data_IF_610678043919
#
_entry.id   IF_610678043919
#
_cell.length_a   1.000
_cell.length_b   1.000
_cell.length_c   1.000
_cell.angle_alpha   90.00
_cell.angle_beta   90.00
_cell.angle_gamma   90.00
#
_symmetry.space_group_name_H-M   'P 1'
#
loop_
_entity.id
_entity.type
_entity.pdbx_description
1 polymer ?
#
# COMPACT_ATOMS: atom_id res chain seq x y z
N UNK A 1 12.21 -40.25 54.86
CA UNK A 1 11.74 -40.38 53.93
C UNK A 1 10.67 -39.95 52.76
N UNK A 2 9.98 -40.17 53.61
CA UNK A 2 8.45 -39.37 53.51
C UNK A 2 8.13 -38.03 52.17
N UNK A 3 9.06 -37.12 53.23
CA UNK A 3 9.09 -35.76 52.99
C UNK A 3 10.12 -35.58 51.82
N UNK A 4 10.87 -36.23 51.58
CA UNK A 4 11.89 -35.91 50.02
C UNK A 4 11.57 -36.57 48.92
N UNK A 5 10.88 -37.54 48.98
CA UNK A 5 9.66 -38.25 48.27
C UNK A 5 8.78 -37.31 47.79
N UNK A 6 7.96 -36.79 48.60
CA UNK A 6 7.05 -35.72 48.59
C UNK A 6 7.52 -34.35 47.53
N UNK A 7 8.16 -33.48 47.64
CA UNK A 7 9.90 -32.86 47.33
C UNK A 7 9.85 -32.91 46.27
N UNK A 8 10.15 -34.17 45.78
CA UNK A 8 10.52 -34.82 44.60
C UNK A 8 9.48 -35.01 43.59
N UNK A 9 8.72 -35.19 43.95
CA UNK A 9 7.15 -35.35 42.96
C UNK A 9 6.50 -34.26 43.11
N UNK A 10 6.69 -33.11 44.00
CA UNK A 10 5.99 -31.50 43.98
C UNK A 10 7.17 -30.99 42.81
N UNK A 11 8.76 -31.33 43.15
CA UNK A 11 9.45 -30.59 42.08
C UNK A 11 9.37 -31.57 40.46
N UNK A 12 9.09 -32.58 40.54
CA UNK A 12 8.75 -33.51 39.10
C UNK A 12 7.14 -32.82 38.88
N UNK A 13 6.30 -32.67 39.59
CA UNK A 13 5.07 -31.72 39.26
C UNK A 13 5.33 -30.19 38.77
N UNK A 14 6.30 -29.68 39.35
CA UNK A 14 7.03 -28.29 39.17
C UNK A 14 7.36 -28.56 37.61
N UNK A 15 8.24 -29.37 37.04
CA UNK A 15 8.15 -29.44 35.64
C UNK A 15 7.04 -30.53 34.64
N UNK A 16 5.99 -30.23 35.12
CA UNK A 16 5.16 -30.01 33.93
C UNK A 16 5.37 -28.58 32.94
N UNK A 17 6.08 -29.39 32.18
CA UNK A 17 7.29 -28.71 30.78
C UNK A 17 5.51 -27.73 30.79
N UNK A 18 5.15 -26.27 30.39
CA UNK A 18 4.29 -25.56 30.70
C UNK A 18 3.73 -26.01 28.58
N UNK A 19 3.09 -26.80 28.19
CA UNK A 19 2.23 -27.16 27.03
C UNK A 19 1.38 -26.22 27.12
N UNK A 20 1.36 -25.13 25.71
CA UNK A 20 0.92 -24.67 25.39
C UNK A 20 -0.75 -25.15 24.98
N UNK A 21 -1.89 -24.77 25.40
CA UNK A 21 -3.03 -25.48 25.66
C UNK A 21 -3.50 -25.42 24.57
N UNK A 22 -5.23 -25.56 23.49
CA UNK A 22 -5.85 -25.38 22.18
C UNK A 22 -6.01 -23.46 22.34
N UNK A 23 -6.64 -23.15 23.75
CA UNK A 23 -7.01 -21.85 23.61
C UNK A 23 -5.93 -20.68 24.16
N UNK A 24 -4.69 -20.47 24.32
CA UNK A 24 -3.33 -19.86 24.26
C UNK A 24 -3.16 -20.01 22.98
N UNK A 25 -3.12 -21.15 22.48
CA UNK A 25 -2.61 -21.41 20.72
C UNK A 25 -3.63 -20.85 19.76
N UNK A 26 -4.76 -20.90 20.26
CA UNK A 26 -5.55 -20.07 19.11
C UNK A 26 -4.98 -18.95 19.15
N UNK A 27 -5.27 -17.97 20.73
CA UNK A 27 -4.86 -16.38 20.82
C UNK A 27 -3.26 -15.74 20.38
N UNK A 28 -2.52 -17.13 20.54
CA UNK A 28 -1.09 -16.73 20.05
C UNK A 28 -1.68 -16.55 18.09
N UNK A 29 -1.45 -17.51 18.00
CA UNK A 29 -2.14 -17.33 16.21
C UNK A 29 -3.17 -16.84 15.98
N UNK A 30 -4.06 -15.67 16.84
CA UNK A 30 -4.96 -14.54 16.17
C UNK A 30 -4.52 -13.15 17.07
N UNK A 31 -3.15 -13.35 17.47
CA UNK A 31 -2.33 -11.97 17.85
C UNK A 31 -2.04 -11.67 16.73
N UNK A 32 -1.46 -10.33 16.40
CA UNK A 32 -0.99 -9.43 15.52
C UNK A 32 0.90 -9.59 15.41
N UNK A 33 1.04 -10.16 16.23
CA UNK A 33 2.90 -10.50 16.10
C UNK A 33 2.68 -12.03 16.25
N UNK A 34 2.13 -12.84 16.19
CA UNK A 34 2.12 -14.35 16.33
C UNK A 34 3.46 -15.27 16.38
N UNK A 35 3.97 -14.91 15.15
CA UNK A 35 5.37 -15.67 15.04
C UNK A 35 6.71 -15.03 15.83
N UNK A 36 6.28 -13.62 16.61
CA UNK A 36 7.30 -13.60 17.28
C UNK A 36 6.86 -13.82 18.99
N UNK A 37 5.58 -14.14 19.24
CA UNK A 37 5.07 -14.60 20.72
C UNK A 37 5.51 -15.80 20.37
N UNK A 38 5.31 -16.64 19.51
CA UNK A 38 5.34 -17.81 19.34
C UNK A 38 6.76 -18.49 19.51
N UNK A 39 7.53 -17.47 18.82
CA UNK A 39 9.06 -18.14 18.45
C UNK A 39 9.83 -17.81 20.26
N UNK A 40 9.22 -17.27 20.96
CA UNK A 40 9.34 -16.84 22.13
C UNK A 40 9.08 -18.00 23.25
N UNK A 41 8.19 -18.42 22.93
CA UNK A 41 8.06 -19.75 23.80
C UNK A 41 8.87 -20.32 24.49
N UNK A 42 9.01 -20.29 25.86
CA UNK A 42 10.38 -21.02 26.22
C UNK A 42 10.12 -22.69 26.49
N UNK A 43 8.60 -23.08 26.51
CA UNK A 43 8.38 -24.66 26.67
C UNK A 43 9.10 -25.25 25.56
N UNK A 44 9.27 -26.44 25.85
CA UNK A 44 10.19 -27.76 25.43
C UNK A 44 8.62 -29.11 25.24
N UNK A 45 7.39 -28.78 25.32
CA UNK A 45 6.42 -29.60 25.26
C UNK A 45 6.28 -29.66 24.02
N UNK A 46 5.37 -31.11 23.54
CA UNK A 46 5.00 -31.26 21.84
C UNK A 46 4.25 -30.63 20.89
N UNK A 47 3.32 -30.10 22.39
CA UNK A 47 2.23 -28.73 21.61
C UNK A 47 3.19 -28.02 21.49
N UNK A 48 4.25 -27.15 22.32
CA UNK A 48 4.71 -25.65 22.26
C UNK A 48 5.59 -26.04 20.86
N UNK A 49 6.07 -27.22 20.39
CA UNK A 49 7.01 -27.50 19.21
C UNK A 49 6.00 -27.36 17.94
N UNK A 50 4.65 -28.24 18.37
CA UNK A 50 3.68 -27.87 17.33
C UNK A 50 3.27 -26.65 16.73
N UNK A 51 3.35 -26.02 17.89
CA UNK A 51 2.48 -24.27 17.85
C UNK A 51 3.49 -23.53 16.84
N UNK A 52 5.18 -24.01 17.54
CA UNK A 52 6.15 -23.48 16.81
C UNK A 52 6.29 -23.65 15.46
N UNK A 53 5.96 -25.11 14.89
CA UNK A 53 6.26 -25.44 13.49
C UNK A 53 4.98 -24.74 12.98
N UNK A 54 3.71 -25.28 13.48
CA UNK A 54 2.58 -24.21 12.59
C UNK A 54 2.96 -22.99 12.21
N UNK A 55 3.28 -22.09 13.46
CA UNK A 55 4.13 -20.53 13.28
C UNK A 55 4.53 -20.38 12.60
N UNK A 56 6.06 -20.94 12.44
CA UNK A 56 6.80 -20.78 11.24
C UNK A 56 5.74 -21.53 9.80
N UNK A 57 5.44 -22.38 9.91
CA UNK A 57 5.07 -22.73 8.32
C UNK A 57 3.81 -22.11 8.02
N UNK A 58 3.05 -21.19 8.81
CA UNK A 58 2.22 -20.22 8.52
C UNK A 58 3.17 -18.87 8.00
N UNK A 59 4.32 -18.17 8.29
CA UNK A 59 4.83 -17.41 8.18
C UNK A 59 5.71 -17.78 7.02
N UNK A 60 5.83 -18.97 6.83
CA UNK A 60 6.51 -19.05 5.25
C UNK A 60 5.36 -18.80 4.14
N UNK A 61 3.91 -19.37 4.51
CA UNK A 61 2.81 -19.07 3.78
C UNK A 61 2.80 -17.66 3.35
N UNK A 62 2.62 -16.96 4.73
CA UNK A 62 2.87 -15.73 4.05
C UNK A 62 3.23 -14.95 3.88
N UNK A 63 4.62 -15.06 4.11
CA UNK A 63 5.75 -14.34 3.52
C UNK A 63 6.44 -15.08 1.99
N UNK A 64 6.83 -16.00 1.89
CA UNK A 64 7.62 -16.87 0.83
C UNK A 64 8.88 -16.85 1.41
N UNK A 65 9.36 -16.34 2.24
CA UNK A 65 10.50 -16.85 3.28
C UNK A 65 11.14 -17.48 3.38
N UNK A 66 12.24 -18.38 2.71
CA UNK A 66 12.51 -19.66 2.94
C UNK A 66 13.63 -20.08 3.87
N UNK A 67 13.34 -18.97 5.11
CA UNK A 67 13.87 -19.32 6.68
C UNK A 67 12.86 -19.54 7.32
N UNK A 68 11.84 -19.19 7.06
CA UNK A 68 10.45 -20.22 7.98
C UNK A 68 10.66 -21.03 7.67
N UNK A 69 10.54 -21.50 5.84
CA UNK A 69 10.23 -23.10 5.85
C UNK A 69 11.69 -23.53 6.59
N UNK A 70 12.38 -23.42 6.04
CA UNK A 70 13.96 -24.53 7.22
C UNK A 70 13.49 -24.55 8.81
N UNK A 71 13.00 -23.61 9.79
CA UNK A 71 12.20 -23.35 10.79
C UNK A 71 10.96 -24.17 11.40
N UNK A 72 10.17 -24.39 10.14
CA UNK A 72 9.10 -25.12 9.98
C UNK A 72 9.72 -26.65 10.45
N UNK A 73 10.37 -27.09 9.13
CA UNK A 73 10.83 -28.12 9.58
C UNK A 73 11.85 -28.98 10.64
N UNK A 74 12.92 -28.08 10.89
CA UNK A 74 13.58 -28.57 12.19
C UNK A 74 12.76 -28.43 13.60
N UNK A 75 11.39 -27.93 13.30
CA UNK A 75 10.43 -27.79 14.82
C UNK A 75 9.79 -29.23 14.08
N UNK A 76 9.17 -29.03 13.05
CA UNK A 76 8.28 -30.52 12.60
C UNK A 76 9.23 -32.09 12.47
N UNK A 77 10.00 -31.96 12.53
CA UNK A 77 11.09 -33.19 12.43
C UNK A 77 11.09 -33.82 14.03
N UNK A 78 11.04 -32.69 14.92
CA UNK A 78 10.86 -33.38 15.99
C UNK A 78 9.61 -33.77 17.01
N UNK A 79 8.70 -33.67 16.27
CA UNK A 79 7.17 -33.82 16.63
C UNK A 79 6.81 -35.39 15.91
N UNK A 80 6.14 -36.20 17.00
CA UNK A 80 5.33 -37.46 17.17
C UNK A 80 4.02 -37.47 17.11
N UNK A 81 3.70 -37.18 15.39
CA UNK A 81 1.80 -36.68 15.44
C UNK A 81 0.99 -37.68 15.68
N UNK A 82 1.53 -38.98 16.16
CA UNK A 82 0.25 -40.04 16.32
C UNK A 82 0.02 -39.63 18.68
N UNK A 83 1.17 -38.92 19.03
CA UNK A 83 1.27 -38.26 20.30
C UNK A 83 0.37 -37.24 21.22
N UNK A 84 0.11 -36.49 19.45
CA UNK A 84 -0.03 -35.04 19.80
C UNK A 84 -1.92 -34.84 19.87
N UNK A 85 -2.00 -33.89 20.76
CA UNK A 85 -3.51 -33.64 20.82
C UNK A 85 -4.42 -33.66 19.64
N UNK A 86 -5.59 -33.97 19.02
CA UNK A 86 -5.96 -34.23 17.77
C UNK A 86 -6.19 -32.82 17.34
N UNK A 87 -6.60 -32.16 17.64
CA UNK A 87 -6.35 -30.28 17.10
C UNK A 87 -5.33 -30.19 16.35
N UNK A 88 -3.92 -30.17 16.97
CA UNK A 88 -2.61 -29.50 17.14
C UNK A 88 -1.72 -30.82 15.94
N UNK A 89 -2.33 -31.96 16.10
CA UNK A 89 -1.67 -33.05 15.04
C UNK A 89 -2.61 -32.34 13.56
N UNK A 90 -4.05 -32.34 13.49
CA UNK A 90 -4.64 -31.93 12.50
C UNK A 90 -4.30 -30.55 11.83
N UNK A 91 -3.71 -29.72 12.57
CA UNK A 91 -3.86 -28.13 11.94
C UNK A 91 -2.16 -28.57 11.65
N UNK A 92 -1.50 -29.18 12.27
CA UNK A 92 0.14 -29.25 11.70
C UNK A 92 0.37 -29.98 10.17
N UNK A 93 -0.56 -31.12 10.01
CA UNK A 93 -0.58 -31.59 8.72
C UNK A 93 -1.43 -31.09 7.41
N UNK A 94 -2.18 -29.81 8.25
CA UNK A 94 -2.70 -28.52 6.86
C UNK A 94 -1.19 -27.85 6.56
N UNK A 95 -0.70 -27.45 7.86
CA UNK A 95 0.82 -26.66 7.55
C UNK A 95 1.94 -27.52 6.55
N UNK A 96 2.06 -28.26 7.12
CA UNK A 96 3.02 -29.53 6.58
C UNK A 96 2.45 -29.32 5.09
N UNK A 97 1.48 -29.79 4.96
CA UNK A 97 1.14 -30.33 2.92
C UNK A 97 0.77 -29.03 2.15
N UNK A 98 0.71 -27.71 2.59
CA UNK A 98 0.76 -26.47 2.22
C UNK A 98 2.45 -25.73 2.30
N UNK A 99 3.34 -26.30 2.99
CA UNK A 99 4.64 -26.23 3.01
C UNK A 99 5.12 -26.83 2.16
N UNK A 100 4.76 -27.99 1.99
CA UNK A 100 5.51 -29.12 1.21
C UNK A 100 5.49 -29.23 -0.29
N UNK A 101 3.94 -28.33 -0.68
CA UNK A 101 3.57 -28.66 -2.29
C UNK A 101 3.68 -27.47 -2.56
N UNK A 102 4.03 -26.54 -1.83
CA UNK A 102 3.62 -25.05 -2.24
C UNK A 102 2.50 -24.34 -3.23
N UNK A 103 1.72 -25.61 -2.52
CA UNK A 103 0.28 -24.97 -3.81
C UNK A 103 -0.87 -24.94 -3.36
N UNK A 104 -1.87 -23.58 -3.50
CA UNK A 104 -2.74 -23.70 -2.44
C UNK A 104 -3.80 -24.35 -2.96
N UNK A 105 -3.83 -25.34 -4.38
CA UNK A 105 -5.13 -26.59 -4.20
C UNK A 105 -4.96 -27.66 -3.35
N UNK A 106 -4.00 -27.36 -2.31
CA UNK A 106 -3.88 -28.29 -1.04
C UNK A 106 -4.92 -27.85 0.06
N UNK A 107 -5.13 -26.75 -0.51
CA UNK A 107 -6.57 -25.72 0.81
C UNK A 107 -7.81 -26.68 0.56
N UNK A 108 -8.32 -27.32 -0.43
CA UNK A 108 -9.07 -28.16 -0.74
C UNK A 108 -9.22 -29.55 -0.02
N UNK A 109 -8.13 -29.85 0.92
CA UNK A 109 -8.07 -31.30 1.60
C UNK A 109 -8.35 -30.80 3.06
N UNK A 110 -8.70 -29.25 3.25
CA UNK A 110 -9.66 -28.89 4.98
C UNK A 110 -10.63 -29.82 5.16
N UNK A 111 -10.69 -30.61 5.77
CA UNK A 111 -12.16 -31.07 5.93
C UNK A 111 -12.83 -30.42 6.95
N UNK A 112 -14.16 -29.53 6.54
CA UNK A 112 -14.38 -28.74 7.31
C UNK A 112 -15.41 -28.96 8.30
N UNK A 113 -16.01 -30.42 8.41
CA UNK A 113 -16.46 -30.80 9.75
C UNK A 113 -15.46 -31.07 11.11
N UNK A 114 -14.58 -31.56 10.57
CA UNK A 114 -13.55 -31.78 11.90
C UNK A 114 -12.64 -30.85 12.02
N UNK A 115 -13.00 -29.01 11.64
CA UNK A 115 -12.44 -28.20 12.36
C UNK A 115 -12.67 -27.35 13.67
N UNK A 116 -11.53 -27.75 14.65
CA UNK A 116 -11.52 -27.64 16.17
C UNK A 116 -11.40 -25.99 16.10
N UNK A 117 -11.05 -24.87 17.06
CA UNK A 117 -10.38 -23.59 17.14
C UNK A 117 -9.21 -23.07 16.46
N UNK A 118 -8.36 -24.10 16.77
CA UNK A 118 -7.16 -24.15 16.33
C UNK A 118 -6.68 -24.39 15.03
N UNK A 119 -7.66 -25.40 14.46
CA UNK A 119 -7.45 -25.52 12.97
C UNK A 119 -8.09 -24.38 12.02
N UNK A 120 -9.31 -23.74 12.58
CA UNK A 120 -9.77 -22.76 11.91
C UNK A 120 -9.09 -21.39 12.07
N UNK A 121 -8.02 -20.82 13.33
CA UNK A 121 -7.37 -20.09 13.61
C UNK A 121 -6.27 -20.28 12.01
N UNK A 122 -5.57 -21.66 11.81
CA UNK A 122 -4.42 -21.74 10.95
C UNK A 122 -5.27 -21.61 9.25
N UNK A 123 -6.69 -22.23 9.32
CA UNK A 123 -7.39 -22.22 8.26
C UNK A 123 -7.84 -20.18 7.24
N UNK A 124 -8.19 -19.75 8.53
CA UNK A 124 -8.45 -18.36 8.53
C UNK A 124 -7.20 -17.61 8.12
N UNK A 125 -5.89 -17.58 8.39
CA UNK A 125 -4.74 -17.49 7.72
C UNK A 125 -4.36 -17.62 6.35
N UNK A 126 -4.76 -18.63 6.22
CA UNK A 126 -4.39 -19.45 5.19
C UNK A 126 -5.41 -18.86 3.75
N UNK A 127 -7.05 -18.88 3.87
CA UNK A 127 -7.93 -18.31 3.33
C UNK A 127 -7.64 -17.04 3.29
N UNK A 128 -7.06 -16.16 3.69
CA UNK A 128 -7.20 -14.79 3.87
C UNK A 128 -6.17 -14.20 2.83
N UNK A 129 -4.52 -15.18 3.12
CA UNK A 129 -3.50 -14.86 2.49
C UNK A 129 -3.84 -14.91 0.89
N UNK A 130 -4.87 -16.64 0.97
CA UNK A 130 -4.92 -17.05 -0.92
C UNK A 130 -5.75 -15.59 -1.41
N UNK A 131 -6.94 -15.46 -0.50
CA UNK A 131 -7.77 -14.76 -1.26
C UNK A 131 -6.88 -13.26 -1.25
N UNK A 132 -5.60 -12.32 -0.67
CA UNK A 132 -5.47 -11.22 -1.13
C UNK A 132 -4.86 -11.52 -1.94
N UNK A 133 -4.15 -12.85 -2.53
CA UNK A 133 -2.92 -12.99 -3.67
C UNK A 133 -3.49 -13.28 -4.67
N UNK A 134 -4.25 -14.17 -4.92
CA UNK A 134 -5.47 -14.51 -5.83
C UNK A 134 -6.69 -13.55 -6.25
N UNK A 135 -7.40 -13.07 -5.28
CA UNK A 135 -8.67 -12.24 -4.95
C UNK A 135 -9.56 -13.51 -5.69
N UNK A 136 -9.48 -14.67 -5.40
CA UNK A 136 -10.40 -15.63 -5.24
C UNK A 136 -11.47 -15.74 -4.26
N UNK A 137 -12.79 -15.00 -4.57
CA UNK A 137 -13.72 -14.88 -3.75
C UNK A 137 -14.25 -15.66 -2.80
N UNK A 138 -14.37 -17.33 -3.28
CA UNK A 138 -14.45 -18.12 -2.42
C UNK A 138 -13.49 -18.19 -0.86
N UNK A 139 -12.04 -17.86 -1.27
CA UNK A 139 -11.50 -18.16 -0.20
C UNK A 139 -11.71 -17.19 0.83
N UNK A 140 -11.85 -15.64 -0.13
CA UNK A 140 -12.93 -14.52 1.24
C UNK A 140 -13.49 -14.93 1.82
N UNK A 141 -14.47 -15.97 1.28
CA UNK A 141 -15.61 -15.88 1.69
C UNK A 141 -15.87 -17.19 3.20
N UNK A 142 -14.73 -17.91 2.68
CA UNK A 142 -14.26 -18.79 3.38
C UNK A 142 -13.74 -18.25 4.90
N UNK A 143 -12.59 -17.42 4.88
CA UNK A 143 -12.02 -16.56 5.40
C UNK A 143 -12.79 -16.20 6.22
N UNK A 144 -13.64 -15.02 5.76
CA UNK A 144 -14.60 -14.86 6.93
C UNK A 144 -15.64 -15.21 7.43
N UNK A 145 -16.11 -16.72 7.18
CA UNK A 145 -16.58 -17.51 7.71
C UNK A 145 -16.08 -17.76 9.54
N UNK A 146 -14.93 -18.07 9.00
CA UNK A 146 -13.89 -18.40 10.52
C UNK A 146 -13.94 -17.49 11.20
N UNK A 147 -13.47 -16.18 10.23
CA UNK A 147 -13.55 -14.87 11.47
C UNK A 147 -14.48 -14.94 11.97
N UNK A 148 -15.91 -14.87 11.64
CA UNK A 148 -16.45 -14.55 12.05
C UNK A 148 -17.10 -15.53 13.28
N UNK A 149 -16.48 -16.90 12.94
CA UNK A 149 -16.65 -18.03 14.09
C UNK A 149 -15.70 -17.55 15.53
N UNK A 150 -14.59 -17.15 15.18
CA UNK A 150 -13.64 -16.74 15.98
C UNK A 150 -13.83 -15.86 16.72
N UNK A 151 -14.54 -15.03 16.31
CA UNK A 151 -14.83 -13.28 16.50
C UNK A 151 -15.35 -13.20 17.45
N UNK A 152 -16.34 -14.63 17.42
CA UNK A 152 -17.65 -14.87 19.09
C UNK A 152 -16.65 -15.44 19.85
N UNK A 153 -16.23 -16.46 19.91
CA UNK A 153 -15.17 -16.86 20.86
C UNK A 153 -14.21 -16.42 21.38
N UNK A 154 -13.33 -15.52 20.47
CA UNK A 154 -12.07 -14.64 20.70
C UNK A 154 -12.16 -13.25 20.56
N UNK A 155 -13.28 -12.66 21.30
CA UNK A 155 -13.90 -11.36 20.36
C UNK A 155 -12.77 -10.13 21.27
N UNK A 156 -11.45 -10.84 21.66
CA UNK A 156 -10.78 -9.25 22.20
C UNK A 156 -9.39 -9.99 21.07
N UNK A 157 -9.10 -10.86 20.25
CA UNK A 157 -8.13 -11.24 19.26
C UNK A 157 -8.47 -10.53 17.93
N UNK A 158 -6.63 -10.20 17.43
CA UNK A 158 -7.07 -8.93 16.18
C UNK A 158 -7.49 -9.95 14.91
N UNK A 159 -6.71 -10.84 15.06
CA UNK A 159 -6.48 -10.91 12.91
C UNK A 159 -7.98 -11.45 13.21
N UNK A 160 -8.83 -12.16 13.56
CA UNK A 160 -10.55 -12.35 12.74
C UNK A 160 -10.88 -10.82 12.50
N UNK A 161 -10.80 -9.91 13.35
CA UNK A 161 -11.44 -8.52 13.05
C UNK A 161 -10.56 -7.95 12.04
N UNK A 162 -9.01 -8.25 11.71
CA UNK A 162 -8.53 -7.84 10.06
C UNK A 162 -9.24 -8.53 9.18
N UNK A 163 -9.72 -9.71 9.21
CA UNK A 163 -10.28 -10.10 7.95
C UNK A 163 -11.40 -9.83 7.57
N UNK A 164 -12.59 -9.15 8.95
CA UNK A 164 -13.63 -8.97 8.83
C UNK A 164 -13.81 -7.55 8.26
N UNK A 165 -13.27 -6.48 8.61
CA UNK A 165 -12.87 -5.22 8.29
C UNK A 165 -12.15 -5.26 6.87
N UNK A 166 -11.31 -6.14 6.53
CA UNK A 166 -11.01 -5.60 5.10
C UNK A 166 -11.47 -6.54 4.47
N UNK A 167 -12.15 -7.43 4.48
CA UNK A 167 -13.50 -8.36 3.63
C UNK A 167 -14.45 -7.58 3.27
N UNK A 168 -15.05 -6.73 4.13
CA UNK A 168 -16.51 -5.91 4.17
C UNK A 168 -15.94 -4.41 3.46
N UNK A 169 -14.61 -4.28 3.57
CA UNK A 169 -14.50 -2.87 3.09
C UNK A 169 -14.30 -2.38 1.34
N UNK A 170 -13.22 -3.76 0.98
CA UNK A 170 -12.64 -4.13 -0.01
C UNK A 170 -13.10 -4.84 -1.25
N UNK A 171 -13.86 -6.31 -0.54
CA UNK A 171 -14.13 -6.80 -1.95
C UNK A 171 -15.39 -6.58 -1.91
N UNK A 172 -16.05 -6.85 -3.18
CA UNK A 172 -17.50 -6.79 -3.96
C UNK A 172 -18.21 -7.11 -3.40
N UNK A 173 -17.72 -8.54 -2.72
CA UNK A 173 -19.00 -9.41 -2.06
C UNK A 173 -19.38 -8.76 -0.51
N UNK A 174 -18.40 -7.81 -0.02
CA UNK A 174 -18.19 -6.69 1.29
C UNK A 174 -19.81 -6.67 1.54
N UNK A 175 -19.93 -5.97 2.70
CA UNK A 175 -21.65 -5.58 3.10
C UNK A 175 -21.08 -4.46 4.25
N UNK A 176 -21.23 -3.16 3.95
CA UNK A 176 -20.96 -1.90 4.87
C UNK A 176 -22.21 -2.36 6.09
N UNK A 177 -23.29 -2.68 6.16
CA UNK A 177 -23.87 -2.97 7.36
C UNK A 177 -23.38 -4.32 7.90
N UNK A 178 -22.88 -5.56 7.61
CA UNK A 178 -21.90 -6.06 8.51
C UNK A 178 -20.49 -5.47 8.89
N UNK A 179 -20.13 -4.70 8.32
CA UNK A 179 -18.81 -4.20 9.04
C UNK A 179 -19.18 -3.19 10.04
N UNK A 180 -20.47 -2.37 10.22
CA UNK A 180 -21.17 -1.33 10.89
C UNK A 180 -21.51 -2.57 12.20
N UNK A 181 -22.17 -3.65 11.61
CA UNK A 181 -22.31 -4.50 13.03
C UNK A 181 -21.18 -4.97 14.02
N UNK A 182 -19.97 -5.65 13.30
CA UNK A 182 -18.90 -6.20 13.65
C UNK A 182 -18.26 -4.74 14.74
N UNK A 183 -18.21 -3.65 14.14
CA UNK A 183 -17.60 -2.07 14.66
C UNK A 183 -18.50 -2.01 16.02
N UNK A 184 -19.75 -2.37 15.81
CA UNK A 184 -20.43 -2.06 16.79
C UNK A 184 -20.04 -2.95 18.32
N UNK A 185 -19.83 -4.49 17.75
CA UNK A 185 -19.30 -5.63 18.28
C UNK A 185 -17.76 -5.37 18.95
N UNK A 186 -16.88 -4.64 18.73
CA UNK A 186 -15.94 -4.36 18.78
C UNK A 186 -15.28 -2.76 19.91
N UNK A 187 -16.20 -1.59 19.31
CA UNK A 187 -15.63 -1.01 19.78
C UNK A 187 -15.81 -1.14 21.55
N UNK A 188 -17.09 -1.25 22.18
CA UNK A 188 -17.35 -1.58 23.95
C UNK A 188 -16.11 -2.13 24.19
N UNK A 189 -15.63 -3.49 23.69
CA UNK A 189 -14.54 -4.21 24.50
C UNK A 189 -13.12 -3.12 24.57
N UNK A 190 -12.74 -2.06 24.04
CA UNK A 190 -11.49 -1.47 23.91
C UNK A 190 -10.79 -1.98 23.71
N UNK A 191 -10.77 -1.99 22.10
CA UNK A 191 -9.67 -2.96 21.46
C UNK A 191 -8.77 -2.20 21.48
N UNK A 192 -7.64 -2.83 21.38
CA UNK A 192 -6.07 -2.54 20.92
C UNK A 192 -6.15 -1.76 19.19
N UNK A 193 -5.14 -0.63 19.28
CA UNK A 193 -4.87 -0.03 18.20
C UNK A 193 -4.42 -1.09 16.83
N UNK A 194 -4.26 -2.34 16.82
CA UNK A 194 -3.95 -3.01 15.70
C UNK A 194 -5.78 -3.25 14.98
N UNK A 195 -6.73 -3.86 16.23
CA UNK A 195 -8.23 -3.63 15.52
C UNK A 195 -8.42 -2.34 14.87
N UNK A 196 -8.10 -1.28 15.96
CA UNK A 196 -8.59 -0.15 15.65
C UNK A 196 -8.08 0.67 14.10
N UNK A 197 -6.76 0.45 14.20
CA UNK A 197 -6.07 0.68 12.62
C UNK A 197 -7.09 0.01 11.85
N UNK A 198 -7.34 -1.83 11.80
CA UNK A 198 -8.33 -2.15 10.89
C UNK A 198 -9.54 -1.60 10.32
N UNK A 199 -10.29 -0.92 11.29
CA UNK A 199 -11.69 -0.23 11.63
C UNK A 199 -11.43 1.12 10.96
N UNK A 200 -10.42 2.18 11.06
CA UNK A 200 -10.22 3.13 10.50
C UNK A 200 -9.79 2.93 9.07
N UNK A 201 -8.81 1.80 8.23
CA UNK A 201 -8.69 1.47 7.13
C UNK A 201 -9.93 1.43 6.55
N UNK A 202 -11.07 0.12 7.03
CA UNK A 202 -12.43 -0.43 6.48
C UNK A 202 -13.07 0.98 6.56
N UNK A 203 -13.14 1.76 6.91
CA UNK A 203 -13.97 3.11 7.36
C UNK A 203 -13.88 4.08 6.14
N UNK A 204 -12.02 4.17 5.59
CA UNK A 204 -11.73 4.92 4.60
C UNK A 204 -12.38 4.36 3.35
N UNK A 205 -11.91 3.07 3.48
CA UNK A 205 -12.50 2.59 1.96
C UNK A 205 -14.02 2.92 1.82
N UNK A 206 -14.52 2.32 2.42
CA UNK A 206 -16.36 2.45 2.91
C UNK A 206 -16.70 4.10 2.83
N UNK A 207 -15.73 5.27 3.07
CA UNK A 207 -15.88 7.04 2.58
C UNK A 207 -16.72 7.19 4.35
N UNK A 208 -16.59 6.62 5.33
CA UNK A 208 -17.45 6.50 6.55
C UNK A 208 -16.35 7.63 7.29
N UNK A 209 -16.04 9.21 6.51
CA UNK A 209 -15.06 9.98 7.24
C UNK A 209 -15.37 10.24 8.02
N UNK A 210 -16.53 10.56 8.92
CA UNK A 210 -17.62 10.83 10.31
C UNK A 210 -17.04 9.81 11.34
N UNK A 211 -17.18 8.76 11.11
CA UNK A 211 -16.83 7.74 12.35
C UNK A 211 -15.29 7.37 12.09
N UNK A 212 -14.77 7.19 10.73
CA UNK A 212 -13.23 7.37 10.78
C UNK A 212 -12.93 8.44 12.11
N UNK A 213 -13.01 9.77 12.04
CA UNK A 213 -12.48 10.10 12.83
C UNK A 213 -12.49 10.38 14.21
N UNK A 214 -14.26 9.40 14.60
CA UNK A 214 -14.22 9.33 16.25
C UNK A 214 -13.20 8.01 16.69
N UNK A 215 -13.40 6.93 15.54
CA UNK A 215 -12.63 5.78 15.98
C UNK A 215 -11.15 6.00 15.92
N UNK A 216 -10.79 6.98 15.07
CA UNK A 216 -9.36 7.52 15.21
C UNK A 216 -8.51 7.84 16.63
N UNK A 217 -10.02 8.86 17.13
CA UNK A 217 -9.56 8.82 18.42
C UNK A 217 -9.76 8.47 19.31
N UNK A 218 -9.76 7.52 19.63
CA UNK A 218 -9.99 5.97 20.39
C UNK A 218 -8.54 5.52 20.64
N UNK A 219 -7.49 5.65 19.16
CA UNK A 219 -6.36 4.86 19.55
C UNK A 219 -5.57 5.52 19.95
N UNK A 220 -4.50 4.70 20.62
CA UNK A 220 -3.47 5.24 22.05
C UNK A 220 -2.39 5.82 21.06
N UNK A 221 -1.91 4.94 20.42
CA UNK A 221 -0.70 5.19 19.36
C UNK A 221 -1.75 4.87 17.97
N UNK A 222 -1.57 5.84 17.13
CA UNK A 222 -1.62 5.45 15.87
C UNK A 222 -0.61 5.70 14.71
N UNK A 223 -0.75 4.92 14.06
CA UNK A 223 0.26 4.69 13.42
C UNK A 223 0.17 5.49 11.68
N UNK A 224 1.12 5.70 11.01
CA UNK A 224 1.29 6.48 10.06
C UNK A 224 0.27 6.28 9.08
N UNK A 225 -0.21 5.26 8.68
CA UNK A 225 -1.51 4.71 7.82
C UNK A 225 -2.42 5.18 8.28
N UNK A 226 -2.99 4.91 9.73
CA UNK A 226 -3.97 5.33 10.24
C UNK A 226 -3.98 7.14 10.20
N UNK A 227 -3.18 7.58 10.42
CA UNK A 227 -2.82 9.28 10.33
C UNK A 227 -3.07 9.67 9.04
N UNK A 228 -2.38 8.99 8.01
CA UNK A 228 -2.84 9.08 6.21
C UNK A 228 -4.91 9.10 6.21
N UNK A 229 -5.36 8.34 6.84
CA UNK A 229 -6.60 8.11 6.86
C UNK A 229 -7.57 9.35 7.80
N UNK A 230 -7.16 9.44 8.44
CA UNK A 230 -7.74 10.46 9.64
C UNK A 230 -7.61 12.25 8.38
N UNK A 231 -6.21 12.18 8.03
CA UNK A 231 -5.96 13.77 7.23
C UNK A 231 -7.17 13.29 5.95
N UNK A 232 -7.02 12.54 5.05
CA UNK A 232 -8.11 12.68 3.85
C UNK A 232 -9.36 12.37 4.29
N UNK A 233 -9.88 12.02 5.84
CA UNK A 233 -11.31 12.05 6.31
C UNK A 233 -11.74 13.87 6.28
N UNK A 234 -10.45 14.77 6.81
CA UNK A 234 -10.44 15.61 7.11
C UNK A 234 -10.81 16.23 6.09
N UNK A 235 -10.10 15.91 4.74
CA UNK A 235 -9.99 16.78 3.71
C UNK A 235 -11.36 16.30 2.98
N UNK A 236 -12.22 15.51 3.41
CA UNK A 236 -13.41 15.33 2.42
C UNK A 236 -14.50 16.04 3.55
N UNK A 237 -13.98 16.40 4.53
CA UNK A 237 -14.75 16.77 5.64
C UNK A 237 -14.38 18.52 5.25
N UNK A 238 -13.79 19.18 4.27
CA UNK A 238 -13.34 20.31 3.92
C UNK A 238 -12.51 21.00 5.63
N UNK A 239 -12.20 19.91 6.26
CA UNK A 239 -11.19 21.06 7.20
C UNK A 239 -9.38 20.45 6.91
N UNK A 240 -8.80 21.15 5.89
CA UNK A 240 -7.82 21.70 5.07
C UNK A 240 -6.77 21.50 6.39
N UNK A 241 -7.03 22.74 7.27
CA UNK A 241 -5.83 23.28 7.79
C UNK A 241 -5.37 22.14 8.65
N UNK A 242 -6.49 20.93 9.32
CA UNK A 242 -6.06 19.81 10.43
C UNK A 242 -5.59 18.94 9.37
N UNK A 243 -5.89 18.52 8.34
CA UNK A 243 -5.81 17.49 7.52
C UNK A 243 -4.20 18.09 7.08
N UNK A 244 -3.52 18.85 6.48
CA UNK A 244 -2.44 19.11 6.34
C UNK A 244 -1.39 19.11 7.24
N UNK A 245 -1.21 19.36 8.90
CA UNK A 245 -1.33 19.55 10.10
C UNK A 245 -1.08 17.96 10.39
N UNK A 246 -1.81 17.10 10.23
CA UNK A 246 -1.05 15.83 10.01
C UNK A 246 -0.64 15.10 9.26
N UNK A 247 -0.37 15.17 7.89
CA UNK A 247 0.56 15.12 6.79
C UNK A 247 1.39 15.41 6.59
N UNK A 248 1.95 16.46 7.36
CA UNK A 248 3.02 16.62 7.60
C UNK A 248 3.89 15.71 8.76
N UNK A 249 3.17 16.08 10.01
CA UNK A 249 3.51 15.00 11.16
C UNK A 249 3.71 13.36 10.53
N UNK A 250 3.28 12.76 9.80
CA UNK A 250 3.22 11.52 9.31
C UNK A 250 4.24 11.24 8.53
N UNK A 251 5.40 10.20 8.81
CA UNK A 251 6.40 9.74 8.11
C UNK A 251 5.66 9.35 6.40
N UNK A 252 5.53 10.18 5.88
CA UNK A 252 4.72 9.65 4.50
C UNK A 252 5.52 8.72 3.61
N UNK A 253 7.29 8.67 3.87
CA UNK A 253 7.98 7.86 2.98
C UNK A 253 7.95 6.43 3.68
N UNK A 254 7.37 6.16 4.90
CA UNK A 254 7.28 5.24 5.22
C UNK A 254 5.92 4.16 4.59
N UNK A 255 4.80 5.02 4.38
CA UNK A 255 3.52 4.78 3.79
C UNK A 255 3.66 3.74 2.31
N UNK A 256 2.73 2.45 1.99
CA UNK A 256 2.53 2.23 0.93
C UNK A 256 2.52 3.60 -0.04
N UNK A 257 3.43 3.03 -1.38
CA UNK A 257 3.73 4.19 -2.31
C UNK A 257 2.51 4.43 -2.79
N UNK A 258 1.53 3.70 -2.95
CA UNK A 258 0.15 4.47 -3.46
C UNK A 258 -0.37 5.66 -2.55
N UNK A 259 -0.42 5.27 -1.18
CA UNK A 259 -1.12 6.33 -0.14
C UNK A 259 -0.13 7.15 -0.18
N UNK A 260 1.46 7.44 0.04
CA UNK A 260 2.36 8.46 -0.26
C UNK A 260 2.21 9.33 -1.38
N UNK A 261 1.83 8.78 -2.28
CA UNK A 261 1.95 9.43 -3.53
C UNK A 261 0.97 10.41 -3.45
N UNK A 262 -0.69 9.57 -3.07
CA UNK A 262 -2.06 10.40 -2.40
C UNK A 262 -1.69 11.74 -1.80
N UNK A 263 -1.22 11.24 -0.29
CA UNK A 263 -0.52 11.90 0.41
C UNK A 263 0.39 13.28 -0.13
N UNK A 264 0.85 13.28 -0.64
CA UNK A 264 1.73 14.36 -1.19
C UNK A 264 1.31 14.93 -2.41
N UNK A 265 0.51 14.54 -3.08
CA UNK A 265 -0.65 14.94 -3.95
C UNK A 265 -1.20 15.68 -3.21
N UNK A 266 -1.75 15.54 -2.38
CA UNK A 266 -2.81 16.63 -1.63
C UNK A 266 -2.13 17.74 -0.69
N UNK A 267 -0.93 17.23 -0.07
CA UNK A 267 0.08 18.58 -0.05
C UNK A 267 0.01 19.11 -0.48
N UNK A 268 0.54 18.53 -1.98
CA UNK A 268 0.82 19.64 -3.50
C UNK A 268 -0.64 20.64 -3.71
N UNK A 269 -2.17 20.05 -3.63
CA UNK A 269 -2.94 20.79 -3.94
C UNK A 269 -3.23 21.95 -2.61
N UNK A 270 -3.20 21.78 -1.46
CA UNK A 270 -3.00 22.48 -0.54
C UNK A 270 -2.31 24.04 -0.37
N UNK A 271 -0.90 23.48 -0.84
CA UNK A 271 0.31 24.48 -1.09
C UNK A 271 -0.19 24.76 -2.44
N UNK A 272 -1.00 24.70 -3.41
CA UNK A 272 -1.15 25.70 -4.30
C UNK A 272 -2.71 26.62 -4.01
N UNK A 273 -3.26 26.14 -3.41
CA UNK A 273 -4.71 26.61 -2.90
C UNK A 273 -4.31 27.74 -2.20
N UNK A 274 -2.88 27.69 -0.97
CA UNK A 274 -2.44 28.87 -0.48
C UNK A 274 -1.54 29.58 -1.37
N UNK A 275 -1.37 29.51 -2.57
CA UNK A 275 -0.59 30.28 -3.77
C UNK A 275 0.86 29.77 -3.26
N UNK A 276 1.07 29.00 -2.74
CA UNK A 276 2.75 28.85 -2.46
C UNK A 276 3.08 27.41 -3.50
N UNK A 277 3.14 28.37 -5.07
CA UNK A 277 3.36 27.39 -5.74
C UNK A 277 4.71 26.55 -5.87
N UNK A 278 5.83 27.35 -5.31
CA UNK A 278 7.01 26.39 -5.59
C UNK A 278 6.87 24.70 -4.91
N UNK A 279 6.16 25.41 -3.08
CA UNK A 279 5.56 24.08 -2.48
C UNK A 279 5.21 22.86 -3.45
N UNK A 280 3.96 23.54 -3.93
CA UNK A 280 2.94 22.51 -4.55
C UNK A 280 3.82 21.91 -5.76
N UNK A 281 4.66 22.39 -6.50
CA UNK A 281 5.86 21.95 -6.85
C UNK A 281 6.51 20.92 -6.67
N UNK A 282 6.91 21.10 -5.35
CA UNK A 282 7.71 20.11 -4.72
C UNK A 282 6.99 18.44 -4.25
N UNK A 283 6.09 19.03 -3.66
CA UNK A 283 5.01 17.85 -3.38
C UNK A 283 4.60 16.95 -4.69
N UNK A 284 4.05 17.83 -5.96
CA UNK A 284 3.67 16.79 -6.56
C UNK A 284 5.11 15.93 -7.42
N UNK A 285 6.09 16.67 -7.49
CA UNK A 285 7.20 15.77 -7.67
C UNK A 285 7.45 14.68 -6.64
N UNK A 286 7.05 14.60 -5.55
CA UNK A 286 7.08 13.32 -4.64
C UNK A 286 6.13 12.88 -4.33
N UNK A 287 5.07 13.19 -4.68
CA UNK A 287 3.42 12.25 -5.94
C UNK A 287 4.31 11.54 -6.35
N UNK A 288 4.96 11.96 -7.75
CA UNK A 288 5.17 10.99 -8.91
C UNK A 288 6.51 10.12 -8.38
N UNK A 289 7.26 10.68 -7.93
CA UNK A 289 8.29 9.89 -7.21
C UNK A 289 8.30 8.51 -6.59
N UNK A 290 6.77 8.65 -5.51
CA UNK A 290 5.98 7.35 -4.42
C UNK A 290 5.59 6.83 -5.72
N UNK A 291 4.75 7.18 -6.55
CA UNK A 291 4.41 6.47 -7.12
C UNK A 291 4.20 7.10 -9.24
N UNK A 292 5.17 6.50 -10.35
CA UNK A 292 5.26 6.86 -11.36
C UNK A 292 4.00 7.01 -11.80
N UNK A 293 2.60 5.88 -11.42
CA UNK A 293 1.68 5.90 -12.50
C UNK A 293 0.37 7.57 -12.17
N UNK A 294 0.56 7.82 -11.45
CA UNK A 294 0.12 8.95 -10.40
C UNK A 294 -0.51 10.25 -11.55
N UNK A 295 -1.68 9.74 -12.54
CA UNK A 295 -1.78 10.60 -13.50
C UNK A 295 -2.05 12.14 -13.19
N UNK A 296 -2.96 12.03 -11.71
CA UNK A 296 -3.56 13.37 -11.39
C UNK A 296 -2.62 14.20 -10.97
N UNK A 297 -1.03 13.69 -10.14
CA UNK A 297 -0.25 14.79 -9.82
C UNK A 297 0.57 15.09 -11.13
N UNK A 298 0.84 14.15 -12.42
CA UNK A 298 1.40 14.44 -13.35
C UNK A 298 0.64 16.11 -13.71
N UNK A 299 -0.82 15.87 -13.70
CA UNK A 299 -1.53 17.07 -14.25
C UNK A 299 -1.48 18.09 -13.76
N UNK A 300 -1.27 18.25 -12.03
CA UNK A 300 -1.40 19.21 -11.31
C UNK A 300 0.17 19.41 -11.27
N UNK A 301 1.02 18.76 -11.65
CA UNK A 301 2.53 19.13 -11.45
C UNK A 301 2.48 20.09 -13.06
N UNK A 302 2.30 20.08 -13.81
CA UNK A 302 1.86 20.12 -15.72
C UNK A 302 1.47 21.55 -15.03
N UNK A 303 0.25 21.84 -14.25
CA UNK A 303 -0.85 22.59 -14.25
C UNK A 303 0.08 23.72 -13.55
N UNK A 304 0.47 23.54 -12.67
CA UNK A 304 1.49 23.77 -11.33
C UNK A 304 2.63 24.94 -11.83
N UNK A 305 3.21 24.13 -13.30
CA UNK A 305 4.43 24.64 -14.00
C UNK A 305 4.46 26.33 -14.81
N UNK A 306 2.86 25.94 -15.06
CA UNK A 306 2.54 27.40 -16.04
C UNK A 306 1.91 28.11 -15.33
N UNK A 307 1.65 28.15 -13.75
CA UNK A 307 1.70 28.95 -12.61
C UNK A 307 2.53 29.71 -12.05
N UNK A 308 3.77 29.06 -12.17
CA UNK A 308 5.35 29.61 -11.86
C UNK A 308 5.65 30.36 -12.80
N UNK A 309 6.73 31.70 -11.87
CA UNK A 309 6.79 32.67 -12.82
C UNK A 309 8.12 32.46 -13.68
N UNK A 310 8.56 31.33 -13.84
CA UNK A 310 9.35 31.14 -14.54
C UNK A 310 8.57 30.23 -15.95
N UNK A 311 9.39 31.69 -16.94
CA UNK A 311 8.48 31.25 -18.10
C UNK A 311 9.29 29.98 -19.04
N UNK A 312 9.94 29.88 -18.66
CA UNK A 312 11.20 28.14 -19.09
C UNK A 312 10.81 27.24 -18.66
N UNK A 313 9.45 26.75 -17.73
CA UNK A 313 8.64 25.69 -17.38
C UNK A 313 8.58 25.11 -18.52
N UNK A 314 7.37 25.87 -19.31
CA UNK A 314 6.65 25.48 -20.69
C UNK A 314 6.77 24.06 -21.01
N UNK A 315 8.10 23.77 -21.39
CA UNK A 315 8.77 22.29 -21.92
C UNK A 315 8.23 21.52 -20.63
N UNK A 316 8.45 21.95 -19.20
CA UNK A 316 8.23 20.58 -18.62
C UNK A 316 6.79 20.31 -18.26
N UNK A 317 5.84 21.58 -18.43
CA UNK A 317 4.31 21.67 -18.21
C UNK A 317 4.16 20.63 -19.36
N UNK A 318 4.38 20.86 -20.39
CA UNK A 318 3.85 20.56 -21.32
C UNK A 318 4.06 18.79 -21.72
N UNK A 319 5.87 18.66 -20.85
CA UNK A 319 6.00 16.88 -21.17
C UNK A 319 5.44 16.46 -19.74
N UNK A 320 5.16 16.76 -18.63
CA UNK A 320 4.15 16.13 -17.93
C UNK A 320 2.49 15.73 -18.25
N UNK A 321 1.89 17.20 -18.83
CA UNK A 321 0.64 16.63 -19.31
C UNK A 321 0.49 15.49 -20.32
N UNK A 322 1.65 15.23 -21.27
CA UNK A 322 1.55 14.06 -22.47
C UNK A 322 1.79 13.34 -21.46
N UNK A 323 2.54 12.69 -20.90
CA UNK A 323 2.97 12.06 -19.99
C UNK A 323 1.71 11.59 -19.43
N UNK A 324 0.92 12.37 -18.54
CA UNK A 324 -0.39 11.98 -17.94
C UNK A 324 -1.53 11.21 -18.81
N UNK A 325 -0.93 11.20 -20.19
CA UNK A 325 -1.91 10.66 -20.81
C UNK A 325 -3.35 10.77 -20.63
N UNK A 326 -3.89 11.99 -20.22
CA UNK A 326 -5.12 12.85 -19.97
C UNK A 326 -5.49 13.88 -21.31
N UNK A 327 -4.92 13.70 -22.32
CA UNK A 327 -5.68 14.56 -22.87
C UNK A 327 -6.86 14.06 -23.95
N UNK A 328 -7.02 12.49 -24.12
CA UNK A 328 -8.14 12.60 -24.34
C UNK A 328 -9.69 12.54 -23.57
N UNK A 329 -9.19 12.66 -22.00
CA UNK A 329 -10.34 12.50 -21.12
C UNK A 329 -10.45 13.98 -20.02
N UNK A 330 -9.28 14.78 -20.50
CA UNK A 330 -9.23 16.09 -19.45
C UNK A 330 -9.31 17.41 -20.10
N UNK A 331 -10.33 18.03 -21.15
CA UNK A 331 -10.82 19.37 -21.45
C UNK A 331 -9.67 20.22 -21.54
N UNK A 332 -9.13 20.62 -19.85
CA UNK A 332 -8.56 21.87 -19.69
C UNK A 332 -6.81 21.18 -19.84
N UNK A 333 -6.69 19.68 -19.91
CA UNK A 333 -5.49 19.43 -20.40
C UNK A 333 -4.90 19.39 -22.11
N UNK A 334 -5.99 19.03 -22.90
CA UNK A 334 -6.35 18.67 -23.76
C UNK A 334 -6.02 20.84 -24.83
N UNK A 335 -6.66 21.80 -23.89
CA UNK A 335 -6.34 22.85 -24.44
C UNK A 335 -5.34 22.99 -24.01
N UNK A 336 -4.52 23.00 -23.01
CA UNK A 336 -3.83 23.52 -22.65
C UNK A 336 -2.23 22.59 -23.64
N UNK A 337 -2.44 21.79 -23.79
CA UNK A 337 -1.49 21.04 -24.45
C UNK A 337 -1.41 21.89 -25.91
N UNK A 338 -2.55 21.96 -26.51
CA UNK A 338 -3.06 22.72 -27.88
C UNK A 338 -2.05 23.88 -27.76
N UNK A 339 -2.29 24.49 -26.49
CA UNK A 339 -1.62 26.22 -26.58
C UNK A 339 0.04 26.01 -26.48
N UNK A 340 0.61 25.18 -25.80
CA UNK A 340 1.79 25.16 -25.63
C UNK A 340 2.11 24.84 -26.59
N UNK A 341 1.43 23.56 -27.55
CA UNK A 341 2.74 22.83 -28.96
C UNK A 341 2.57 24.11 -29.64
N UNK A 342 1.35 25.00 -30.04
CA UNK A 342 1.41 26.14 -30.81
C UNK A 342 2.30 26.92 -30.18
N UNK A 343 2.11 27.35 -29.29
CA UNK A 343 3.25 28.21 -28.78
C UNK A 343 4.94 28.22 -29.10
N UNK A 344 5.48 26.56 -28.85
CA UNK A 344 6.89 26.22 -28.85
C UNK A 344 6.83 26.33 -30.89
N UNK A 345 5.18 25.76 -31.55
CA UNK A 345 5.70 26.12 -33.01
C UNK A 345 6.38 27.59 -33.57
N UNK A 346 5.11 28.45 -32.97
CA UNK A 346 5.67 29.85 -33.35
C UNK A 346 6.72 30.32 -32.87
N UNK A 347 7.10 30.02 -31.52
CA UNK A 347 8.96 30.06 -30.90
C UNK A 347 9.81 30.14 -31.49
N UNK A 348 9.82 28.42 -32.13
CA UNK A 348 10.67 28.15 -33.38
C UNK A 348 10.66 28.88 -34.63
N UNK A 349 9.42 29.33 -35.02
CA UNK A 349 9.17 29.79 -36.65
C UNK A 349 9.71 31.50 -36.40
N UNK A 350 9.56 32.03 -35.26
CA UNK A 350 9.91 33.16 -35.01
C UNK A 350 11.57 33.38 -34.72
N UNK A 351 11.70 32.57 -33.80
CA UNK A 351 13.82 33.09 -33.34
C UNK A 351 14.37 32.28 -34.23
N UNK A 352 14.24 31.24 -35.07
CA UNK A 352 15.46 30.31 -35.98
C UNK A 352 14.86 30.68 -36.91
N UNK A 353 13.77 30.22 -37.63
CA UNK A 353 13.17 29.84 -39.18
C UNK A 353 13.24 31.15 -39.68
N UNK A 354 12.96 32.49 -39.38
CA UNK A 354 12.61 33.56 -39.64
C UNK A 354 13.70 34.38 -40.09
N UNK A 355 14.67 34.65 -38.97
CA UNK A 355 16.13 34.96 -38.66
C UNK A 355 17.11 33.89 -40.02
N UNK A 356 16.79 32.94 -40.27
CA UNK A 356 17.71 32.37 -41.40
C UNK A 356 16.98 32.51 -42.65
N UNK A 357 15.20 33.08 -42.80
CA UNK A 357 15.08 32.91 -43.95
C UNK A 357 15.72 34.76 -44.24
N UNK A 358 15.66 35.61 -43.41
CA UNK A 358 15.64 36.87 -43.18
C UNK A 358 17.33 37.06 -44.31
N UNK A 359 18.34 36.05 -42.98
CA UNK A 359 20.01 36.48 -43.62
C UNK A 359 19.83 35.80 -45.05
N UNK A 360 19.17 34.43 -45.56
CA UNK A 360 19.39 34.30 -46.72
C UNK A 360 18.62 35.62 -47.86
N UNK A 361 18.13 35.88 -47.41
CA UNK A 361 17.13 36.83 -48.67
C UNK A 361 17.78 37.93 -48.67
N UNK A 362 19.04 38.10 -47.41
CA UNK A 362 19.77 39.24 -47.54
C UNK A 362 20.93 39.11 -47.90
N UNK A 363 21.54 37.78 -48.01
CA UNK A 363 22.68 37.54 -48.57
C UNK A 363 22.51 37.42 -50.40
N UNK A 364 21.00 36.45 -50.78
CA UNK A 364 21.14 37.00 -51.86
C UNK A 364 20.81 38.05 -52.74
N UNK A 365 20.58 39.21 -52.03
CA UNK A 365 20.44 40.17 -52.76
C UNK A 365 21.51 41.24 -52.37
N UNK A 366 22.46 41.33 -51.12
CA UNK A 366 24.29 41.49 -50.96
C UNK A 366 24.92 40.88 -52.66
N UNK A 367 24.86 40.11 -53.09
CA UNK A 367 25.58 39.41 -54.55
C UNK A 367 24.92 39.57 -55.09
N UNK A 368 23.74 39.89 -55.90
CA UNK A 368 22.88 40.70 -56.45
C UNK A 368 23.60 42.19 -56.99
N UNK A 369 23.38 42.55 -55.52
CA UNK A 369 24.23 44.22 -55.68
C UNK A 369 25.52 44.47 -55.93
N UNK A 370 26.54 43.00 -55.86
CA UNK A 370 27.50 43.09 -56.31
C UNK A 370 27.83 43.27 -57.63
N UNK A 371 27.25 41.97 -58.21
CA UNK A 371 27.18 41.65 -59.67
C UNK A 371 26.92 42.95 -60.32
N UNK A 372 26.00 43.65 -59.98
CA UNK A 372 25.73 44.54 -60.38
C UNK A 372 26.57 45.95 -60.54
N UNK A 373 27.47 46.28 -59.29
CA UNK A 373 28.07 47.38 -59.18
C UNK A 373 29.31 46.53 -59.97
N UNK A 374 29.70 45.30 -60.36
CA UNK A 374 31.05 45.04 -60.75
C UNK A 374 30.69 45.15 -62.18
N UNK A 375 29.66 44.64 -62.98
CA UNK A 375 28.95 45.03 -64.50
C UNK A 375 29.19 46.58 -64.89
N UNK A 376 28.44 47.51 -63.94
CA UNK A 376 29.03 48.89 -63.92
C UNK A 376 29.98 49.61 -64.22
N UNK A 377 31.17 48.79 -63.58
CA UNK A 377 32.35 49.18 -63.42
C UNK A 377 33.42 48.65 -64.74
N UNK A 378 32.75 47.58 -65.20
CA UNK A 378 33.19 47.07 -66.51
C UNK A 378 32.92 48.30 -67.77
N UNK A 379 31.20 48.58 -67.70
CA UNK A 379 30.66 49.00 -68.59
C UNK A 379 31.17 50.72 -68.85
N UNK A 380 31.80 50.98 -67.55
CA UNK A 380 32.42 52.32 -67.29
C UNK A 380 33.76 52.24 -68.08
N UNK A 381 34.32 50.68 -67.81
CA UNK A 381 35.63 51.34 -68.30
C UNK A 381 36.08 50.96 -69.83
N UNK A 382 35.23 50.44 -70.48
CA UNK A 382 35.05 49.69 -71.94
C UNK A 382 34.20 51.07 -72.19
N UNK A 383 33.63 51.96 -71.57
CA UNK A 383 33.09 53.39 -72.31
C UNK A 383 34.38 54.14 -72.62
N UNK A 384 35.66 54.66 -71.22
CA UNK A 384 36.56 54.97 -71.11
C UNK A 384 37.66 54.75 -72.41
N UNK A 385 37.86 53.30 -72.35
CA UNK A 385 38.30 52.82 -74.00
C UNK A 385 38.00 52.95 -75.08
N UNK A 386 37.34 53.37 -75.27
CA UNK A 386 35.94 53.59 -76.59
C UNK A 386 36.31 55.66 -76.96
#
# INVERSE_FOLDING_TARGET
>A
MYKIILITFLLLAFCVLFAVDEDEAVKLLLSQDYIFEISSLEGVGATNIALKAIGYGLAYIETLEWNYKDRFFDYHDQLNIEELPEDFAYSTDIVETLVATSTVSSINLIDFDKTSNLSKAVALRIYFIDWMQTKDPNSGKVATKFAMELAEQYPESYYPYKVLFYYHSHSSFGSREVFEEYRKKVLPLNPDDAILASVVEGEYNLGMYEELLEDYQRMNIPDDLSHFFAAYANLKLGQVGTAEIILKNTSLSALPKQYASIAYEELGKISEDEGNIDSALFYYRKSIESNSSNRAAMVKLGLAYLKSDDRDKYTLARFYLEMSGMEEYNEEVASTLNYLRRKLVLGILFKQVLPLIAGVVFALIFVEYFFKRRRRKQEERIEKES
#
